data_IF_765545224428
#
_entry.id   IF_765545224428
#
_cell.length_a   1.000
_cell.length_b   1.000
_cell.length_c   1.000
_cell.angle_alpha   90.00
_cell.angle_beta   90.00
_cell.angle_gamma   90.00
#
_symmetry.space_group_name_H-M   'P 1'
#
loop_
_entity.id
_entity.type
_entity.pdbx_description
1 polymer ?
#
# COMPACT_ATOMS: atom_id res chain seq x y z
N UNK A 1 -7.70 -27.98 80.26
CA UNK A 1 -8.92 -28.95 80.58
C UNK A 1 -10.30 -27.70 79.83
N UNK A 2 -10.43 -27.56 78.84
CA UNK A 2 -11.72 -28.70 77.96
C UNK A 2 -13.18 -28.18 78.03
N UNK A 3 -13.84 -27.49 77.72
CA UNK A 3 -14.55 -27.97 76.75
C UNK A 3 -15.80 -26.78 75.88
N UNK A 4 -15.86 -27.31 74.64
CA UNK A 4 -16.49 -26.37 73.49
C UNK A 4 -17.96 -26.85 74.32
N UNK A 5 -18.94 -25.29 73.32
CA UNK A 5 -20.13 -26.14 73.16
C UNK A 5 -20.69 -25.13 72.06
N UNK A 6 -20.30 -25.33 70.86
CA UNK A 6 -21.27 -25.41 69.75
C UNK A 6 -22.75 -24.47 69.58
N UNK A 7 -23.34 -23.27 68.87
CA UNK A 7 -24.92 -23.26 68.21
C UNK A 7 -24.32 -22.73 66.78
N UNK A 8 -24.53 -23.56 65.47
CA UNK A 8 -24.66 -23.86 64.09
C UNK A 8 -25.59 -22.98 63.93
N UNK A 9 -25.36 -21.76 62.73
CA UNK A 9 -25.88 -21.53 62.04
C UNK A 9 -25.77 -21.02 60.26
N UNK A 10 -26.19 -21.95 59.39
CA UNK A 10 -25.83 -21.67 58.22
C UNK A 10 -25.89 -19.98 57.62
N UNK A 11 -25.12 -20.13 56.61
CA UNK A 11 -25.81 -19.36 55.64
C UNK A 11 -24.56 -18.76 54.19
N UNK A 12 -25.23 -19.34 53.17
CA UNK A 12 -24.45 -19.58 51.54
C UNK A 12 -23.25 -18.92 50.85
N UNK A 13 -23.07 -19.93 50.39
CA UNK A 13 -22.14 -19.82 49.04
C UNK A 13 -22.55 -18.86 48.12
N UNK A 14 -21.91 -17.66 47.84
CA UNK A 14 -21.65 -17.00 46.67
C UNK A 14 -20.82 -17.33 45.84
N UNK A 15 -21.32 -18.14 44.86
CA UNK A 15 -20.47 -18.70 43.53
C UNK A 15 -21.13 -17.06 42.76
N UNK A 16 -19.94 -16.47 41.92
CA UNK A 16 -20.68 -15.85 40.90
C UNK A 16 -19.51 -15.59 40.07
N UNK A 17 -19.37 -16.73 38.93
CA UNK A 17 -18.18 -16.85 38.23
C UNK A 17 -18.87 -16.40 37.42
N UNK A 18 -18.65 -15.00 36.89
CA UNK A 18 -18.68 -13.82 36.11
C UNK A 18 -18.14 -14.57 34.40
N UNK A 19 -17.91 -15.22 33.88
CA UNK A 19 -17.76 -15.50 32.08
C UNK A 19 -17.85 -14.16 31.83
N UNK A 20 -17.27 -13.21 31.82
CA UNK A 20 -16.97 -12.60 31.22
C UNK A 20 -16.42 -12.67 29.59
N UNK A 21 -17.33 -13.36 28.79
CA UNK A 21 -17.19 -13.58 27.26
C UNK A 21 -16.62 -11.97 26.94
N UNK A 22 -15.36 -11.66 26.64
CA UNK A 22 -15.04 -10.73 25.96
C UNK A 22 -15.37 -10.72 24.50
N UNK A 23 -16.36 -10.22 24.30
CA UNK A 23 -16.74 -10.12 22.59
C UNK A 23 -15.72 -9.26 21.92
N UNK A 24 -14.80 -10.16 21.25
CA UNK A 24 -13.57 -8.94 20.54
C UNK A 24 -14.57 -8.90 19.20
N UNK A 25 -14.89 -6.92 19.60
CA UNK A 25 -15.40 -6.51 18.15
C UNK A 25 -14.27 -6.17 17.26
N UNK A 26 -14.42 -7.27 16.26
CA UNK A 26 -13.56 -6.85 15.07
C UNK A 26 -14.50 -5.37 14.49
N UNK A 27 -13.90 -4.64 14.28
CA UNK A 27 -14.28 -3.24 13.53
C UNK A 27 -13.82 -4.03 12.52
N UNK A 28 -14.86 -4.43 11.37
CA UNK A 28 -14.60 -4.22 9.87
C UNK A 28 -14.38 -2.54 9.45
N UNK A 29 -13.36 -2.10 9.66
CA UNK A 29 -13.13 -0.79 9.15
C UNK A 29 -13.41 -0.80 7.55
N UNK A 30 -14.32 -0.70 6.87
CA UNK A 30 -14.48 -1.46 5.61
C UNK A 30 -15.03 -0.38 4.77
N UNK A 31 -15.57 1.05 5.62
CA UNK A 31 -16.27 1.96 4.79
C UNK A 31 -15.71 2.93 4.19
N UNK A 32 -14.58 3.62 4.33
CA UNK A 32 -13.96 4.58 3.96
C UNK A 32 -12.21 4.82 4.15
N UNK A 33 -12.07 4.12 3.31
CA UNK A 33 -10.69 4.03 3.22
C UNK A 33 -10.11 5.07 1.98
N UNK A 34 -8.93 5.81 2.84
CA UNK A 34 -8.33 6.73 1.96
C UNK A 34 -7.71 6.30 1.24
N UNK A 35 -7.34 4.82 0.65
CA UNK A 35 -6.61 4.30 -0.35
C UNK A 35 -6.98 3.57 -1.24
N UNK A 36 -7.10 3.50 -2.34
CA UNK A 36 -7.29 2.58 -3.25
C UNK A 36 -6.97 1.03 -3.37
N UNK A 37 -5.91 0.79 -3.14
CA UNK A 37 -5.56 -0.22 -3.27
C UNK A 37 -4.36 -0.06 -1.86
N UNK A 38 -4.38 0.12 -0.49
CA UNK A 38 -3.75 -0.09 0.80
C UNK A 38 -4.36 -0.39 1.53
N UNK A 39 -4.20 -1.35 2.48
CA UNK A 39 -4.92 -1.46 3.85
C UNK A 39 -4.52 -0.41 5.29
N UNK A 40 -5.29 0.40 5.08
CA UNK A 40 -4.96 1.18 6.24
C UNK A 40 -4.08 0.86 7.88
N UNK A 41 -5.08 -0.34 8.28
CA UNK A 41 -4.51 -0.45 9.31
C UNK A 41 -3.04 -1.59 9.13
N UNK A 42 -2.51 -1.86 8.03
CA UNK A 42 -1.56 -3.18 7.95
C UNK A 42 -0.17 -1.78 7.39
N UNK A 43 -0.59 -0.60 7.04
CA UNK A 43 0.18 0.92 6.85
C UNK A 43 0.65 1.22 8.51
N UNK A 44 -0.57 1.32 8.89
CA UNK A 44 -0.29 2.01 10.12
C UNK A 44 0.77 1.23 11.16
N UNK A 45 0.30 -0.46 11.25
CA UNK A 45 1.28 -1.40 12.04
C UNK A 45 2.63 -1.56 11.42
N UNK A 46 2.72 -1.30 9.98
CA UNK A 46 3.76 -1.21 9.46
C UNK A 46 5.19 -0.17 10.06
N UNK A 47 4.17 1.45 10.08
CA UNK A 47 4.95 2.53 10.43
C UNK A 47 5.17 2.14 11.86
N UNK A 48 4.03 1.80 12.85
CA UNK A 48 4.41 1.35 14.14
C UNK A 48 5.57 0.34 14.74
N UNK A 49 6.05 -0.66 14.05
CA UNK A 49 6.96 -1.39 13.90
C UNK A 49 8.27 -1.10 13.71
N UNK A 50 8.08 -0.30 12.51
CA UNK A 50 9.81 1.04 12.12
C UNK A 50 10.06 1.77 13.14
N UNK A 51 9.10 2.47 13.75
CA UNK A 51 9.42 3.19 14.82
C UNK A 51 9.66 2.37 16.18
N UNK A 52 8.91 1.72 16.73
CA UNK A 52 9.67 1.29 17.87
C UNK A 52 10.67 0.09 17.35
N UNK A 53 11.53 0.09 16.36
CA UNK A 53 12.55 -0.59 16.05
C UNK A 53 11.95 -2.28 16.12
N UNK A 54 10.74 -2.93 16.71
CA UNK A 54 10.61 -4.19 16.21
C UNK A 54 10.31 -5.03 14.97
N UNK A 55 9.99 -3.80 14.06
CA UNK A 55 10.15 -4.43 12.42
C UNK A 55 11.24 -5.47 12.38
N UNK A 56 10.58 -6.61 11.02
CA UNK A 56 11.75 -7.79 10.62
C UNK A 56 12.90 -7.14 10.04
N UNK A 57 13.68 -7.94 10.02
CA UNK A 57 14.83 -7.46 8.90
C UNK A 57 14.90 -6.78 7.26
N UNK A 58 13.71 -7.56 6.95
CA UNK A 58 13.32 -7.15 5.63
C UNK A 58 12.38 -5.87 5.53
N UNK A 59 11.63 -5.83 6.38
CA UNK A 59 11.25 -4.10 6.08
C UNK A 59 11.99 -3.35 6.46
N UNK A 60 12.40 -3.65 7.34
CA UNK A 60 13.64 -1.89 7.53
C UNK A 60 14.91 -2.21 6.92
N UNK A 61 15.07 -3.41 5.28
CA UNK A 61 16.11 -2.91 4.36
C UNK A 61 14.99 -2.40 3.25
N UNK A 62 13.51 -2.92 3.38
CA UNK A 62 12.72 -2.22 2.17
C UNK A 62 12.73 -0.56 2.78
N UNK A 63 12.41 -0.64 3.78
CA UNK A 63 12.36 1.14 4.14
C UNK A 63 13.19 2.11 4.18
N UNK A 64 14.55 1.13 4.22
CA UNK A 64 15.64 2.15 3.84
C UNK A 64 16.03 2.37 2.11
N UNK A 65 15.21 1.23 1.39
CA UNK A 65 15.55 1.29 -0.15
C UNK A 65 14.22 2.46 -0.70
N UNK A 66 13.07 2.59 -0.29
CA UNK A 66 12.06 3.46 0.09
C UNK A 66 12.35 4.87 0.01
N UNK A 67 13.42 5.27 1.35
CA UNK A 67 13.86 6.42 1.26
C UNK A 67 14.77 7.00 0.92
N UNK A 68 15.53 5.64 0.44
CA UNK A 68 16.73 6.24 -0.78
C UNK A 68 16.63 6.61 -2.04
N UNK A 69 15.14 5.87 -2.36
CA UNK A 69 14.18 6.60 -3.78
C UNK A 69 13.47 7.81 -3.24
N UNK A 70 12.95 7.92 -2.23
CA UNK A 70 12.30 9.09 -2.13
C UNK A 70 13.72 10.10 -2.33
N UNK A 71 14.80 10.35 -1.35
CA UNK A 71 15.71 10.80 -1.57
C UNK A 71 16.54 11.23 -3.32
N UNK A 72 16.24 10.29 -4.05
CA UNK A 72 16.64 10.47 -5.74
C UNK A 72 15.93 10.75 -6.48
N UNK A 73 13.94 11.10 -6.00
CA UNK A 73 13.36 11.73 -6.61
C UNK A 73 13.12 13.31 -5.90
N UNK A 74 13.20 13.26 -5.18
CA UNK A 74 13.58 14.15 -4.57
C UNK A 74 14.43 15.62 -5.30
N UNK A 75 15.53 15.35 -6.20
CA UNK A 75 16.43 16.00 -6.67
C UNK A 75 15.86 16.23 -8.25
N UNK A 76 14.90 15.64 -8.88
CA UNK A 76 14.40 15.80 -9.84
C UNK A 76 13.28 16.50 -10.42
N UNK A 77 13.96 17.31 -11.28
CA UNK A 77 12.76 18.01 -11.54
C UNK A 77 11.45 17.80 -12.14
N UNK A 78 10.38 18.13 -12.14
CA UNK A 78 8.60 18.00 -12.12
C UNK A 78 8.59 17.94 -13.38
N UNK A 79 8.63 16.35 -14.20
CA UNK A 79 7.84 16.50 -15.39
C UNK A 79 6.77 16.83 -15.69
N UNK A 80 6.59 18.03 -17.14
CA UNK A 80 5.15 18.20 -17.46
C UNK A 80 5.20 17.89 -18.95
N UNK A 81 4.05 17.39 -19.55
CA UNK A 81 3.51 17.43 -20.41
C UNK A 81 3.77 18.15 -21.32
N UNK A 82 4.31 19.59 -21.02
CA UNK A 82 4.75 20.46 -22.28
C UNK A 82 6.20 20.45 -22.40
N UNK A 83 7.06 19.27 -21.72
CA UNK A 83 8.45 19.21 -22.27
C UNK A 83 8.93 18.50 -23.20
N UNK A 84 7.62 17.54 -23.52
CA UNK A 84 7.95 16.42 -25.24
C UNK A 84 8.14 17.62 -26.33
N UNK A 85 9.09 16.69 -26.78
CA UNK A 85 9.62 16.90 -28.29
C UNK A 85 8.48 17.69 -29.27
N UNK A 86 7.51 16.53 -29.25
CA UNK A 86 6.89 16.37 -30.13
C UNK A 86 5.14 17.03 -30.41
N UNK A 87 4.83 17.59 -31.23
CA UNK A 87 3.21 18.81 -30.93
C UNK A 87 2.24 18.02 -31.00
N UNK A 88 1.22 17.43 -30.06
CA UNK A 88 0.10 16.66 -30.55
C UNK A 88 -1.06 16.87 -31.56
N UNK A 89 -1.22 16.07 -32.17
CA UNK A 89 -2.56 16.42 -33.43
C UNK A 89 -3.61 17.83 -33.21
N UNK A 90 -3.33 17.76 -32.14
CA UNK A 90 -4.31 18.81 -31.33
C UNK A 90 -3.77 20.51 -31.57
N UNK A 91 -3.13 20.16 -31.96
CA UNK A 91 -2.12 21.49 -32.14
C UNK A 91 -1.08 22.02 -30.31
N UNK A 92 -2.28 21.37 -29.47
CA UNK A 92 -2.03 22.12 -28.09
C UNK A 92 -0.56 20.77 -27.22
N UNK A 93 0.54 21.71 -26.78
CA UNK A 93 1.62 21.54 -25.94
C UNK A 93 1.00 20.61 -24.37
N UNK A 94 -0.29 21.49 -24.07
CA UNK A 94 -0.93 20.53 -22.75
C UNK A 94 -1.47 19.29 -23.10
N UNK A 95 -1.61 19.32 -24.74
CA UNK A 95 -2.09 17.57 -24.39
C UNK A 95 -1.23 16.18 -24.37
N UNK A 96 -2.20 15.35 -23.78
CA UNK A 96 -1.20 14.26 -23.36
C UNK A 96 -0.70 14.06 -24.67
N UNK A 97 0.41 13.48 -25.02
CA UNK A 97 1.00 12.39 -26.19
C UNK A 97 2.08 11.41 -25.60
N UNK A 98 1.88 10.27 -25.71
CA UNK A 98 2.89 9.16 -25.91
C UNK A 98 2.61 8.45 -27.44
N UNK A 99 3.69 7.40 -27.52
CA UNK A 99 3.44 6.41 -28.62
C UNK A 99 3.15 5.39 -27.78
N UNK A 100 2.72 4.52 -28.70
CA UNK A 100 1.80 2.86 -28.46
C UNK A 100 3.02 2.16 -27.94
N UNK A 101 3.11 1.37 -27.60
CA UNK A 101 4.30 0.63 -26.60
C UNK A 101 4.81 -0.55 -28.10
N UNK A 102 3.84 -1.09 -28.60
CA UNK A 102 4.28 -2.07 -29.55
C UNK A 102 3.94 -1.81 -31.08
N UNK A 103 3.86 -0.64 -31.34
CA UNK A 103 3.97 -0.18 -32.47
C UNK A 103 5.29 0.65 -33.36
N UNK A 104 5.97 -0.43 -33.77
CA UNK A 104 7.08 0.15 -34.25
C UNK A 104 7.29 0.39 -36.05
N UNK A 105 8.17 1.13 -36.10
CA UNK A 105 8.84 1.22 -38.00
C UNK A 105 8.86 -0.47 -38.25
N UNK A 106 7.62 0.25 -39.99
CA UNK A 106 8.18 -0.56 -41.09
C UNK A 106 9.42 -0.77 -41.64
N UNK A 107 10.24 -2.08 -41.55
CA UNK A 107 11.61 -1.67 -42.14
C UNK A 107 11.87 -1.95 -43.96
N UNK A 108 10.45 -2.58 -44.11
CA UNK A 108 10.03 -2.27 -45.57
C UNK A 108 9.81 -0.98 -46.10
N UNK A 109 9.84 -0.04 -45.40
CA UNK A 109 9.05 1.41 -46.16
C UNK A 109 10.07 2.26 -45.35
N UNK A 110 10.39 3.06 -46.75
CA UNK A 110 11.88 4.05 -46.55
C UNK A 110 11.60 5.19 -45.23
N UNK A 111 10.02 5.05 -44.95
CA UNK A 111 9.30 6.22 -44.27
C UNK A 111 9.26 5.38 -42.60
N UNK A 112 9.22 4.10 -42.73
CA UNK A 112 8.87 3.37 -41.32
C UNK A 112 7.44 3.39 -41.14
N UNK A 113 6.40 4.27 -41.96
CA UNK A 113 5.27 4.40 -42.44
C UNK A 113 4.47 3.72 -43.24
N UNK A 114 3.04 2.67 -42.91
CA UNK A 114 2.43 2.58 -41.40
C UNK A 114 3.47 2.16 -40.45
N UNK A 115 3.43 2.47 -39.44
CA UNK A 115 3.71 1.50 -38.34
C UNK A 115 3.37 -0.34 -38.46
N UNK A 116 4.28 -0.82 -37.76
CA UNK A 116 3.38 -2.46 -37.67
C UNK A 116 3.46 -2.91 -36.20
N UNK A 117 2.23 -3.52 -36.01
CA UNK A 117 2.23 -4.18 -34.20
C UNK A 117 3.47 -5.59 -34.20
N UNK A 118 4.07 -5.33 -33.16
CA UNK A 118 5.50 -6.55 -32.57
C UNK A 118 4.90 -6.61 -31.44
N UNK A 119 3.42 -7.75 -31.11
CA UNK A 119 3.24 -8.09 -29.96
C UNK A 119 4.13 -8.18 -28.47
N UNK A 120 4.00 -7.79 -27.56
CA UNK A 120 5.13 -7.92 -26.73
C UNK A 120 6.34 -7.58 -26.36
N UNK A 121 6.70 -6.71 -27.81
CA UNK A 121 8.59 -5.93 -27.74
C UNK A 121 7.79 -4.61 -27.53
N UNK A 122 8.25 -3.57 -26.66
CA UNK A 122 7.98 -2.49 -26.07
C UNK A 122 9.19 -1.97 -27.25
N UNK A 123 8.29 -0.78 -27.94
CA UNK A 123 8.96 0.10 -28.88
C UNK A 123 10.10 0.86 -27.79
N UNK A 124 11.51 1.28 -27.93
CA UNK A 124 11.50 2.25 -26.88
C UNK A 124 11.88 3.30 -27.58
N UNK A 125 11.74 3.66 -28.21
CA UNK A 125 11.02 5.16 -28.88
C UNK A 125 9.18 5.20 -28.48
N UNK A 126 8.79 4.57 -27.63
CA UNK A 126 7.07 4.81 -27.22
C UNK A 126 6.84 5.17 -26.03
#
# INVERSE_FOLDING_TARGET
MARENTRLRYLLLFSASLWSGVATISSADEANTPYAFLAPSQLASAKQQLQQHTAKPQMRLAYRQLLAQADRVLKITNPCVTQKRSLPPSGSKHDYLSLSAYWWPDPSKAEGLPRIRRDGQVNPAS
#
